data_IF_365580347274
#
_entry.id   IF_365580347274
#
_cell.length_a   1.000
_cell.length_b   1.000
_cell.length_c   1.000
_cell.angle_alpha   90.00
_cell.angle_beta   90.00
_cell.angle_gamma   90.00
#
_symmetry.space_group_name_H-M   'P 1'
#
loop_
_entity.id
_entity.type
_entity.pdbx_description
1 polymer ?
#
# COMPACT_ATOMS: atom_id res chain seq x y z
N UNK A 1 14.46 8.09 6.99
CA UNK A 1 13.35 8.25 6.44
C UNK A 1 11.44 8.45 6.82
N UNK A 2 12.13 8.33 8.07
CA UNK A 2 10.94 8.21 9.07
C UNK A 2 9.79 7.37 9.12
N UNK A 3 10.09 6.43 8.22
CA UNK A 3 9.24 5.60 8.15
C UNK A 3 8.79 4.41 9.47
N UNK A 4 9.94 4.11 9.88
CA UNK A 4 9.80 3.46 11.76
C UNK A 4 9.37 4.44 12.74
N UNK A 5 8.84 5.97 12.22
CA UNK A 5 8.39 6.61 13.26
C UNK A 5 9.43 7.28 14.05
N UNK A 6 11.03 7.19 14.12
CA UNK A 6 11.85 7.76 14.85
C UNK A 6 12.09 8.63 14.08
N UNK A 7 13.27 9.89 14.25
CA UNK A 7 13.44 11.29 14.27
C UNK A 7 14.53 10.85 12.85
N UNK A 8 15.42 9.57 12.97
CA UNK A 8 16.27 9.01 12.02
C UNK A 8 16.55 7.43 12.36
N UNK A 9 17.99 7.09 11.29
CA UNK A 9 17.87 6.19 11.45
C UNK A 9 18.96 6.22 13.19
N UNK A 10 19.80 7.27 13.50
CA UNK A 10 20.49 6.93 14.82
C UNK A 10 19.46 6.55 16.20
N UNK A 11 18.64 7.69 15.92
CA UNK A 11 17.33 7.54 16.78
C UNK A 11 16.82 6.28 17.23
N UNK A 12 16.24 5.36 16.40
CA UNK A 12 16.12 3.92 16.15
C UNK A 12 17.26 3.39 16.56
N UNK A 13 18.54 3.08 16.10
CA UNK A 13 19.44 1.92 16.65
C UNK A 13 19.50 2.51 18.45
N UNK A 14 19.46 3.88 18.76
CA UNK A 14 19.91 4.27 20.22
C UNK A 14 18.57 3.10 21.27
N UNK A 15 17.49 3.78 20.83
CA UNK A 15 16.21 2.74 21.13
C UNK A 15 16.35 1.69 20.53
N UNK A 16 16.68 0.53 19.69
CA UNK A 16 17.00 -0.84 19.80
C UNK A 16 18.24 -0.96 21.05
N UNK A 17 19.17 -0.75 21.13
CA UNK A 17 19.87 -0.40 21.93
C UNK A 17 19.69 -0.39 23.51
N UNK A 18 19.24 0.10 23.52
CA UNK A 18 18.33 0.85 25.15
C UNK A 18 17.13 -0.60 25.12
N UNK A 19 16.70 -0.78 24.44
CA UNK A 19 15.26 -2.08 24.38
C UNK A 19 13.86 -1.36 24.09
N UNK A 20 13.81 -0.28 23.84
CA UNK A 20 12.76 0.48 23.51
C UNK A 20 12.34 0.44 22.60
N UNK A 21 13.09 -0.14 21.24
CA UNK A 21 12.53 -1.05 19.87
C UNK A 21 12.90 -2.19 19.73
N UNK A 22 12.71 -2.70 18.84
CA UNK A 22 12.44 -3.97 18.53
C UNK A 22 13.58 -3.88 17.42
N UNK A 23 14.43 -5.28 17.30
CA UNK A 23 15.76 -5.31 16.39
C UNK A 23 15.27 -4.84 14.64
N UNK A 24 13.77 -5.58 14.56
CA UNK A 24 13.75 -5.09 12.88
C UNK A 24 12.45 -4.18 13.18
N UNK A 25 12.21 -2.81 14.18
CA UNK A 25 11.61 -1.85 14.09
C UNK A 25 11.92 -1.11 12.89
N UNK A 26 13.09 -0.92 11.92
CA UNK A 26 13.19 -0.14 10.93
C UNK A 26 12.56 -1.25 9.20
N UNK A 27 11.67 -0.64 8.89
CA UNK A 27 10.75 -1.80 7.42
C UNK A 27 11.93 -1.88 6.72
N UNK A 28 12.98 -0.70 6.32
CA UNK A 28 13.82 -0.49 5.54
C UNK A 28 14.93 -1.67 5.50
N UNK A 29 15.26 -2.44 6.40
CA UNK A 29 16.64 -2.97 6.91
C UNK A 29 16.17 -4.31 6.37
N UNK A 30 17.11 -5.27 5.58
CA UNK A 30 16.60 -6.64 5.58
C UNK A 30 17.11 -7.89 6.43
N UNK A 31 16.58 -9.02 6.36
CA UNK A 31 16.54 -10.06 7.28
C UNK A 31 17.99 -9.98 7.65
N UNK A 32 18.98 -10.61 6.60
CA UNK A 32 20.25 -10.61 7.00
C UNK A 32 20.93 -9.59 7.87
N UNK A 33 20.53 -7.87 7.49
CA UNK A 33 20.75 -7.07 8.57
C UNK A 33 20.16 -7.24 10.04
N UNK A 34 19.06 -7.63 9.82
CA UNK A 34 18.22 -8.28 11.38
C UNK A 34 18.86 -9.01 12.12
N UNK A 35 19.31 -10.02 11.61
CA UNK A 35 19.86 -10.59 11.87
C UNK A 35 21.11 -10.73 12.79
N UNK A 36 22.07 -9.78 12.12
CA UNK A 36 22.97 -9.42 11.96
C UNK A 36 23.41 -8.35 13.45
N UNK A 37 22.26 -7.33 13.34
CA UNK A 37 22.17 -6.87 14.55
C UNK A 37 21.48 -7.47 15.77
N UNK A 38 20.63 -8.53 15.19
CA UNK A 38 20.54 -9.31 16.61
C UNK A 38 21.62 -9.88 17.49
N UNK A 39 22.44 -10.44 16.62
CA UNK A 39 23.56 -11.31 16.78
C UNK A 39 24.63 -10.74 17.91
N UNK A 40 24.80 -9.30 17.53
CA UNK A 40 25.56 -7.96 18.17
C UNK A 40 24.51 -7.42 19.68
N UNK A 41 23.00 -7.68 19.33
CA UNK A 41 22.66 -7.55 20.76
C UNK A 41 22.45 -8.83 21.83
N UNK A 42 22.90 -9.45 21.42
CA UNK A 42 22.49 -11.18 21.96
C UNK A 42 20.42 -11.19 21.99
N UNK A 43 20.17 -10.51 21.27
CA UNK A 43 18.37 -10.80 21.10
C UNK A 43 18.06 -11.85 20.09
N UNK A 44 16.91 -12.89 20.66
CA UNK A 44 16.55 -13.19 19.25
C UNK A 44 15.70 -12.46 18.18
N UNK A 45 16.14 -12.96 16.80
CA UNK A 45 15.40 -12.03 15.83
C UNK A 45 13.41 -13.27 15.44
N UNK A 46 12.72 -12.15 15.80
CA UNK A 46 11.11 -13.12 15.57
C UNK A 46 11.30 -12.46 13.63
N UNK A 47 11.28 -13.97 13.05
CA UNK A 47 11.03 -14.15 11.57
C UNK A 47 10.15 -13.34 11.11
N UNK A 48 9.56 -12.71 10.93
CA UNK A 48 8.69 -12.11 10.25
C UNK A 48 8.47 -11.73 8.31
N UNK A 49 7.60 -12.41 7.59
CA UNK A 49 7.83 -12.45 6.57
C UNK A 49 7.55 -10.82 6.12
N UNK A 50 8.23 -10.88 5.14
CA UNK A 50 8.84 -9.66 4.40
C UNK A 50 7.33 -8.72 3.53
N UNK A 51 6.86 -8.12 4.61
CA UNK A 51 5.50 -7.35 3.79
C UNK A 51 5.30 -6.66 2.05
N UNK A 52 4.80 -6.54 1.97
CA UNK A 52 4.82 -5.61 0.84
C UNK A 52 3.39 -4.93 0.70
N UNK A 53 3.46 -4.11 0.34
CA UNK A 53 2.60 -3.01 -0.56
C UNK A 53 1.39 -3.27 -1.45
N UNK A 54 0.44 -3.36 -1.12
CA UNK A 54 -0.83 -3.94 -3.14
C UNK A 54 -1.74 -2.97 -2.93
N UNK A 55 -2.22 -2.65 -4.02
CA UNK A 55 -3.05 -1.41 -4.13
C UNK A 55 -4.40 -2.56 -4.13
N UNK A 56 -5.73 -2.17 -3.20
CA UNK A 56 -7.06 -2.86 -3.55
C UNK A 56 -7.62 -2.10 -4.48
N UNK A 57 -7.43 -2.03 -5.39
CA UNK A 57 -7.63 -1.80 -7.01
C UNK A 57 -7.17 -2.18 -8.62
N UNK A 58 -8.47 -2.72 -9.40
CA UNK A 58 -8.17 -3.11 -10.54
C UNK A 58 -8.80 -2.30 -11.87
N UNK A 59 -9.13 -0.84 -11.20
CA UNK A 59 -9.56 -0.04 -11.99
C UNK A 59 -9.02 0.63 -12.87
N UNK A 60 -8.01 -0.02 -13.82
CA UNK A 60 -7.85 0.80 -14.81
C UNK A 60 -8.54 2.06 -15.55
N UNK A 61 -7.90 3.01 -16.85
CA UNK A 61 -9.05 3.65 -17.62
C UNK A 61 -10.13 2.54 -18.77
N UNK A 62 -9.65 1.67 -18.94
CA UNK A 62 -10.43 0.82 -19.10
C UNK A 62 -12.01 0.18 -18.71
N UNK A 63 -11.05 -0.39 -17.57
CA UNK A 63 -12.29 -0.82 -16.53
C UNK A 63 -13.27 -0.01 -15.78
N UNK A 64 -13.04 1.09 -15.37
CA UNK A 64 -13.71 2.41 -14.67
C UNK A 64 -14.04 3.76 -15.70
N UNK A 65 -14.84 4.15 -16.51
CA UNK A 65 -15.21 5.41 -16.94
C UNK A 65 -14.53 6.25 -16.38
N UNK A 66 -13.97 7.83 -16.96
CA UNK A 66 -13.85 9.04 -16.35
C UNK A 66 -15.74 9.65 -16.16
N UNK A 67 -15.62 10.15 -14.92
CA UNK A 67 -17.19 10.91 -14.78
C UNK A 67 -16.76 12.64 -14.94
N UNK A 68 -15.59 12.75 -14.44
CA UNK A 68 -14.85 13.90 -14.20
C UNK A 68 -13.46 14.10 -14.71
N UNK A 69 -13.06 14.95 -15.23
CA UNK A 69 -11.50 15.93 -15.56
C UNK A 69 -10.92 16.30 -14.46
N UNK A 70 -10.29 15.73 -13.75
CA UNK A 70 -9.29 16.52 -12.41
C UNK A 70 -8.24 18.05 -13.02
N UNK A 71 -8.89 19.28 -13.02
CA UNK A 71 -8.22 19.84 -13.06
C UNK A 71 -7.79 20.97 -11.62
N UNK A 72 -6.21 20.89 -11.34
CA UNK A 72 -5.83 21.03 -10.28
C UNK A 72 -4.22 20.51 -9.47
N UNK A 73 -3.92 20.48 -8.42
CA UNK A 73 -2.35 20.14 -8.16
C UNK A 73 -2.71 18.32 -8.61
N UNK A 74 -1.56 17.80 -8.75
CA UNK A 74 -1.50 16.30 -9.13
C UNK A 74 -0.63 15.93 -7.60
N UNK A 75 -1.90 15.62 -6.66
CA UNK A 75 -2.09 15.25 -5.55
C UNK A 75 -3.22 14.78 -4.74
N UNK A 76 -2.92 13.47 -4.62
CA UNK A 76 -4.03 12.60 -4.25
C UNK A 76 -4.81 13.17 -2.98
N UNK A 77 -4.11 13.77 -1.61
CA UNK A 77 -5.11 14.24 -0.82
C UNK A 77 -5.32 15.90 -1.66
N UNK A 78 -5.09 16.76 -2.29
CA UNK A 78 -5.77 17.76 -2.57
C UNK A 78 -6.81 17.79 -3.38
N UNK A 79 -6.96 16.14 -4.40
CA UNK A 79 -8.15 16.30 -4.76
C UNK A 79 -8.99 15.41 -4.66
N UNK A 80 -8.91 14.81 -3.15
CA UNK A 80 -9.50 14.09 -2.18
C UNK A 80 -10.82 14.99 -1.55
N UNK A 81 -10.07 16.43 -0.97
CA UNK A 81 -10.36 17.69 -0.48
C UNK A 81 -11.73 18.35 -1.51
N UNK A 82 -11.88 17.79 -2.70
CA UNK A 82 -12.70 18.63 -3.69
C UNK A 82 -14.44 17.49 -3.38
N UNK A 83 -14.47 16.62 -2.46
CA UNK A 83 -15.09 15.68 -2.69
C UNK A 83 -15.89 14.88 -4.30
N UNK A 84 -15.26 15.30 -5.00
CA UNK A 84 -14.97 14.86 -6.12
C UNK A 84 -14.59 13.60 -6.43
N UNK A 85 -15.57 11.78 -7.03
CA UNK A 85 -14.84 11.03 -7.55
C UNK A 85 -14.73 11.63 -9.33
N UNK A 86 -12.88 11.08 -9.06
CA UNK A 86 -13.22 11.77 -11.02
C UNK A 86 -13.43 10.45 -11.98
N UNK A 87 -13.41 9.42 -11.24
CA UNK A 87 -13.71 8.03 -11.78
C UNK A 87 -14.95 7.67 -11.59
N UNK A 88 -15.89 6.62 -12.22
CA UNK A 88 -16.85 6.33 -12.04
C UNK A 88 -17.01 5.36 -10.74
N UNK A 89 -15.99 4.67 -10.30
CA UNK A 89 -16.26 4.32 -8.85
C UNK A 89 -15.83 5.14 -7.57
N UNK A 90 -16.42 5.17 -7.10
CA UNK A 90 -15.52 6.55 -5.66
C UNK A 90 -14.76 5.86 -4.69
N UNK A 91 -14.78 4.60 -4.54
CA UNK A 91 -13.50 3.78 -3.69
C UNK A 91 -12.12 3.46 -4.73
N UNK A 92 -12.11 3.80 -5.81
CA UNK A 92 -11.11 3.72 -6.76
C UNK A 92 -10.13 4.75 -6.39
N UNK A 93 -9.00 3.62 -6.55
CA UNK A 93 -7.38 5.04 -7.11
C UNK A 93 -7.75 6.25 -8.00
N UNK A 94 -7.19 7.60 -7.28
CA UNK A 94 -7.37 8.83 -8.13
C UNK A 94 -6.30 9.02 -9.24
N UNK A 95 -5.39 8.23 -9.19
CA UNK A 95 -4.10 8.24 -10.22
C UNK A 95 -2.90 8.67 -9.87
N UNK A 96 -3.27 10.19 -9.11
CA UNK A 96 -2.84 11.47 -8.90
C UNK A 96 -1.03 10.95 -8.43
N UNK A 97 -0.80 10.17 -8.12
CA UNK A 97 0.55 9.78 -7.95
C UNK A 97 1.52 10.19 -6.51
N UNK A 98 0.69 10.66 -5.52
CA UNK A 98 0.82 10.95 -3.95
C UNK A 98 1.60 9.91 -3.22
N UNK A 99 1.17 8.10 -3.49
CA UNK A 99 2.05 7.27 -3.37
C UNK A 99 3.26 6.83 -3.76
N UNK A 100 3.51 7.11 -4.80
CA UNK A 100 4.62 7.61 -5.94
C UNK A 100 5.85 8.31 -5.58
N UNK A 101 5.15 9.70 -5.17
CA UNK A 101 6.29 10.82 -4.43
C UNK A 101 7.28 10.23 -3.63
N UNK A 102 5.94 9.79 -2.40
CA UNK A 102 6.16 9.19 -0.95
C UNK A 102 7.14 7.80 -0.80
N UNK A 103 7.26 7.61 -1.93
CA UNK A 103 7.91 5.97 -2.23
C UNK A 103 9.42 6.34 -2.16
N UNK A 104 10.54 5.78 -1.00
CA UNK A 104 12.34 6.17 -0.97
C UNK A 104 12.51 4.89 -2.07
N UNK A 105 11.86 4.47 -2.32
CA UNK A 105 12.37 2.84 -3.25
C UNK A 105 12.36 3.31 -4.38
N UNK A 106 11.19 3.52 -4.89
CA UNK A 106 10.49 3.98 -6.33
C UNK A 106 9.60 3.07 -6.66
N UNK A 107 8.96 2.11 -6.15
CA UNK A 107 8.80 0.94 -5.91
C UNK A 107 7.28 1.09 -6.25
N UNK A 108 6.80 1.94 -6.79
CA UNK A 108 5.27 2.38 -7.10
C UNK A 108 5.22 3.34 -8.40
N UNK A 109 4.71 2.78 -9.41
CA UNK A 109 4.32 3.93 -10.36
C UNK A 109 2.91 3.88 -10.93
N UNK A 110 2.51 5.13 -11.80
CA UNK A 110 1.17 5.09 -12.03
C UNK A 110 1.47 4.57 -13.29
N UNK A 111 -0.09 3.47 -13.90
CA UNK A 111 -0.26 2.45 -14.80
C UNK A 111 -1.78 2.88 -15.01
N UNK A 112 -2.03 2.82 -16.09
CA UNK A 112 -3.38 3.05 -17.10
C UNK A 112 -4.67 3.66 -15.97
N UNK A 113 -4.01 4.47 -15.24
CA UNK A 113 -4.60 5.44 -14.38
C UNK A 113 -4.78 4.86 -12.56
N UNK A 114 -4.32 3.58 -12.38
CA UNK A 114 -3.91 3.34 -10.92
C UNK A 114 -2.34 3.16 -10.61
N UNK A 115 -2.36 2.90 -9.63
CA UNK A 115 -0.92 3.10 -8.91
C UNK A 115 -0.90 1.43 -8.98
N UNK A 116 0.64 0.80 -9.09
CA UNK A 116 1.14 -0.59 -9.38
C UNK A 116 2.58 -0.48 -8.07
N UNK A 117 2.72 -1.52 -7.83
CA UNK A 117 3.28 -1.80 -6.63
C UNK A 117 4.58 -3.03 -7.81
N UNK A 118 5.66 -2.64 -7.37
CA UNK A 118 6.98 -3.33 -7.95
C UNK A 118 7.11 -4.02 -6.23
N UNK A 119 6.78 -5.43 -6.18
CA UNK A 119 7.09 -6.70 -5.02
C UNK A 119 8.74 -6.37 -4.43
N UNK A 120 9.44 -6.49 -5.92
CA UNK A 120 10.61 -6.71 -5.84
C UNK A 120 11.27 -5.31 -5.23
N UNK A 121 11.03 -4.36 -5.52
CA UNK A 121 11.58 -3.03 -5.02
C UNK A 121 11.01 -2.09 -3.56
N UNK A 122 9.95 -2.70 -2.78
CA UNK A 122 9.15 -2.73 -2.12
C UNK A 122 9.66 -3.45 -0.94
N UNK A 123 10.03 -2.51 0.46
CA UNK A 123 9.95 -3.17 1.35
C UNK A 123 9.42 -2.97 2.41
N UNK A 124 7.97 -3.01 2.53
CA UNK A 124 7.10 -2.91 3.11
C UNK A 124 7.06 -1.58 4.07
N UNK A 125 7.47 -0.28 3.88
CA UNK A 125 7.87 0.88 4.91
C UNK A 125 6.41 1.26 5.40
N UNK A 126 5.16 0.89 4.42
CA UNK A 126 3.69 1.58 5.14
C UNK A 126 3.57 2.89 4.74
N UNK A 127 4.56 3.71 4.06
CA UNK A 127 4.83 5.33 3.78
C UNK A 127 3.08 5.70 2.46
N UNK A 128 3.12 4.94 1.90
CA UNK A 128 2.24 4.63 0.38
C UNK A 128 0.74 4.46 0.66
N UNK A 129 0.35 3.61 2.31
CA UNK A 129 -0.70 3.24 2.88
C UNK A 129 -1.39 4.40 4.13
N UNK A 130 -0.35 4.85 4.32
CA UNK A 130 -0.40 6.01 5.28
C UNK A 130 -0.78 7.40 4.12
N UNK A 131 -0.72 7.34 3.31
CA UNK A 131 -0.61 8.46 2.41
C UNK A 131 -1.54 8.62 1.47
N UNK A 132 -2.38 7.30 1.09
CA UNK A 132 -3.16 7.54 0.53
C UNK A 132 -4.37 7.63 0.86
N UNK A 133 -5.37 8.52 0.76
CA UNK A 133 -6.48 9.36 0.61
C UNK A 133 -7.83 8.55 0.82
N UNK A 134 -7.43 7.26 0.26
CA UNK A 134 -8.80 6.87 -0.37
C UNK A 134 -8.40 5.50 0.93
N UNK A 135 -7.60 4.90 1.33
CA UNK A 135 -7.25 4.02 2.34
C UNK A 135 -7.25 2.54 1.22
N UNK A 136 -6.88 2.61 0.17
CA UNK A 136 -7.08 1.58 -0.75
C UNK A 136 -5.53 0.56 -1.11
N UNK A 137 -4.36 0.97 -0.23
CA UNK A 137 -3.09 0.85 0.27
C UNK A 137 -3.01 -0.25 0.88
N UNK A 138 -2.91 -1.61 1.30
CA UNK A 138 -3.08 -2.81 2.17
C UNK A 138 -1.16 -3.46 2.35
N UNK A 139 -1.37 -3.55 3.02
CA UNK A 139 0.49 -4.14 3.47
C UNK A 139 -0.53 -6.34 3.67
N UNK A 140 0.95 -7.00 2.86
CA UNK A 140 0.42 -8.27 2.83
C UNK A 140 1.52 -8.91 3.58
N UNK A 141 1.92 -10.29 3.28
CA UNK A 141 3.09 -10.85 3.75
C UNK A 141 3.72 -10.91 2.29
N UNK A 142 4.96 -10.88 1.30
CA UNK A 142 5.23 -11.11 0.37
C UNK A 142 4.92 -12.60 0.02
N UNK A 143 4.62 -13.66 0.38
CA UNK A 143 4.42 -15.05 0.29
C UNK A 143 2.74 -15.21 -0.15
N UNK A 144 2.20 -13.83 0.04
CA UNK A 144 0.80 -13.92 -0.35
C UNK A 144 0.39 -14.47 -1.97
N UNK A 145 -0.32 -15.61 -2.20
CA UNK A 145 -0.25 -15.58 -3.45
C UNK A 145 -1.68 -14.97 -4.58
N UNK A 146 -2.59 -14.60 -3.18
CA UNK A 146 -3.92 -14.41 -3.54
C UNK A 146 -4.61 -13.34 -2.86
N UNK A 147 -5.14 -12.01 -3.68
CA UNK A 147 -5.24 -11.06 -3.08
C UNK A 147 -6.43 -10.40 -3.57
N UNK A 148 -7.76 -10.17 -3.34
CA UNK A 148 -8.99 -9.07 -3.46
C UNK A 148 -8.16 -7.82 -3.75
N UNK A 149 -8.44 -7.14 -5.26
CA UNK A 149 -7.66 -6.64 -5.86
C UNK A 149 -8.95 -5.36 -6.35
N UNK A 150 -9.84 -5.19 -4.66
CA UNK A 150 -11.07 -4.16 -4.92
C UNK A 150 -11.35 -3.65 -3.42
N UNK A 151 -11.44 -2.32 -3.44
CA UNK A 151 -12.02 -1.93 -2.36
C UNK A 151 -13.58 -1.35 -2.33
N UNK A 152 -14.04 -1.33 -3.38
CA UNK A 152 -15.43 -1.27 -3.28
C UNK A 152 -16.38 -2.04 -2.29
N UNK A 153 -17.41 -0.70 -1.64
CA UNK A 153 -18.27 -1.47 -0.82
C UNK A 153 -19.72 -2.03 -1.19
N UNK A 154 -19.90 -1.57 -2.23
CA UNK A 154 -21.36 -1.90 -3.19
C UNK A 154 -21.44 -3.67 -3.35
N UNK A 155 -22.37 -4.06 -3.48
CA UNK A 155 -22.45 -4.82 -4.04
C UNK A 155 -23.08 -5.36 -5.28
N UNK A 156 -22.94 -6.93 -5.92
CA UNK A 156 -23.75 -7.18 -7.38
C UNK A 156 -23.83 -5.89 -8.23
N UNK A 157 -24.64 -6.10 -8.74
CA UNK A 157 -24.71 -4.92 -10.48
C UNK A 157 -24.43 -3.55 -10.26
N UNK A 158 -24.60 -3.53 -8.72
CA UNK A 158 -24.36 -1.68 -8.49
C UNK A 158 -22.83 -1.44 -9.00
N UNK A 159 -21.51 -2.45 -8.80
CA UNK A 159 -20.09 -2.67 -8.85
C UNK A 159 -19.88 -2.75 -10.20
N UNK A 160 -20.99 -3.60 -11.21
CA UNK A 160 -20.53 -3.84 -12.56
C UNK A 160 -20.76 -2.71 -13.63
N UNK A 161 -21.64 -1.77 -12.81
CA UNK A 161 -22.20 -0.29 -13.33
C UNK A 161 -20.95 0.65 -13.88
N UNK A 162 -20.00 0.57 -12.78
CA UNK A 162 -19.09 1.42 -12.40
C UNK A 162 -17.91 1.15 -12.46
N UNK A 163 -17.35 -0.25 -12.60
CA UNK A 163 -16.11 -0.89 -13.05
C UNK A 163 -16.50 -2.12 -13.28
N UNK A 164 -15.75 -2.61 -14.52
CA UNK A 164 -15.88 -4.03 -14.83
C UNK A 164 -15.03 -4.60 -14.36
N UNK A 165 -13.82 -4.60 -13.89
CA UNK A 165 -12.76 -5.44 -12.88
C UNK A 165 -13.27 -5.31 -11.45
N UNK A 166 -14.31 -4.67 -11.19
CA UNK A 166 -14.83 -4.47 -9.84
C UNK A 166 -15.52 -5.93 -9.12
N UNK A 167 -14.73 -5.80 -7.46
CA UNK A 167 -15.45 -7.56 -7.25
C UNK A 167 -17.40 -6.94 -6.63
N UNK A 168 -17.90 -8.05 -6.49
CA UNK A 168 -19.31 -8.18 -6.36
C UNK A 168 -19.56 -8.66 -5.13
N UNK A 169 -18.92 -8.97 -4.77
CA UNK A 169 -18.83 -9.19 -3.40
C UNK A 169 -19.48 -10.83 -2.74
N UNK A 170 -19.39 -11.66 -3.85
CA UNK A 170 -20.14 -12.79 -4.32
C UNK A 170 -19.54 -13.96 -2.80
N UNK A 171 -18.54 -13.51 -2.53
CA UNK A 171 -17.98 -14.75 -0.89
C UNK A 171 -17.38 -16.08 -1.79
N UNK A 172 -17.30 -16.29 -3.59
CA UNK A 172 -16.77 -17.55 -3.73
C UNK A 172 -15.83 -17.68 -3.07
N UNK A 173 -14.82 -16.72 -3.54
CA UNK A 173 -13.07 -16.64 -3.28
C UNK A 173 -13.05 -17.57 -1.82
N UNK A 174 -13.86 -16.47 -0.63
CA UNK A 174 -13.75 -16.86 0.64
C UNK A 174 -14.29 -18.55 1.09
N UNK A 175 -15.10 -19.08 0.32
CA UNK A 175 -15.15 -20.46 0.05
C UNK A 175 -14.61 -21.53 -0.36
N UNK A 176 -13.48 -21.11 -1.48
CA UNK A 176 -12.62 -21.72 -1.92
C UNK A 176 -11.00 -21.83 -1.31
N UNK A 177 -10.67 -20.37 -0.37
CA UNK A 177 -9.30 -20.39 -0.16
C UNK A 177 -9.40 -20.95 1.61
N UNK A 178 -8.78 -22.26 1.89
CA UNK A 178 -8.65 -22.53 2.89
C UNK A 178 -7.67 -22.22 4.00
#
# INVERSE_FOLDING_TARGET
>A
CGACGYAGCDAVAEAIVKGEARVDACPGTSTENIAKIAAILGKETIDQDPQVAYVQCAGTCEATKPKAQYVGIADCRAAALSGLSFGSCEFGCLGLGSCVQICPQGAISIQDGIAVVDAKKCVGCGLCAKTCPKGIIGMHDRTTKVAVRCSNKNKGPAVKKVCSAGCIGCGICAKQCE
#
